data_IF_023170139771
#
_entry.id   IF_023170139771
#
_cell.length_a   1.000
_cell.length_b   1.000
_cell.length_c   1.000
_cell.angle_alpha   90.00
_cell.angle_beta   90.00
_cell.angle_gamma   90.00
#
_symmetry.space_group_name_H-M   'P 1'
#
loop_
_entity.id
_entity.type
_entity.pdbx_description
1 polymer ?
#
# COMPACT_ATOMS: atom_id res chain seq x y z
N UNK A 1 16.85 -27.80 -35.90
CA UNK A 1 15.18 -27.44 -35.96
C UNK A 1 15.26 -26.52 -35.00
N UNK A 2 14.56 -25.46 -35.17
CA UNK A 2 14.33 -24.52 -34.15
C UNK A 2 13.66 -24.57 -33.18
N UNK A 3 14.45 -24.72 -31.78
CA UNK A 3 13.72 -25.13 -30.20
C UNK A 3 13.06 -23.75 -29.94
N UNK A 4 11.75 -24.08 -29.81
CA UNK A 4 10.77 -22.99 -29.50
C UNK A 4 10.97 -22.96 -27.86
N UNK A 5 11.53 -21.93 -27.14
CA UNK A 5 11.49 -20.92 -26.17
C UNK A 5 9.82 -21.00 -25.70
N UNK A 6 9.45 -22.43 -25.07
CA UNK A 6 8.47 -22.01 -24.33
C UNK A 6 8.65 -21.25 -23.13
N UNK A 7 8.45 -19.37 -23.18
CA UNK A 7 8.05 -18.92 -21.95
C UNK A 7 7.05 -19.70 -21.22
N UNK A 8 7.91 -20.01 -20.23
CA UNK A 8 6.69 -20.65 -19.02
C UNK A 8 6.32 -19.06 -18.30
N UNK A 9 5.34 -18.64 -18.45
CA UNK A 9 4.18 -17.68 -17.53
C UNK A 9 4.60 -18.36 -16.35
N UNK A 10 4.36 -17.58 -15.23
CA UNK A 10 4.82 -18.55 -13.81
C UNK A 10 2.79 -17.90 -13.59
N UNK A 11 2.70 -19.34 -13.31
CA UNK A 11 1.28 -19.32 -12.53
C UNK A 11 0.77 -18.52 -10.96
N UNK A 12 -0.35 -17.85 -11.19
CA UNK A 12 -0.64 -17.21 -9.77
C UNK A 12 -0.26 -17.88 -8.71
N UNK A 13 0.17 -19.01 -8.15
CA UNK A 13 0.37 -19.61 -7.22
C UNK A 13 2.31 -19.21 -7.02
N UNK A 14 2.59 -19.60 -8.04
CA UNK A 14 3.97 -19.49 -8.21
C UNK A 14 4.35 -18.19 -7.72
N UNK A 15 4.07 -17.10 -8.56
CA UNK A 15 4.26 -15.67 -7.96
C UNK A 15 4.05 -15.37 -7.09
N UNK A 16 2.61 -15.94 -6.13
CA UNK A 16 2.21 -15.55 -4.27
C UNK A 16 3.64 -16.17 -3.65
N UNK A 17 4.00 -17.56 -3.79
CA UNK A 17 5.12 -18.04 -3.66
C UNK A 17 6.37 -17.60 -3.39
N UNK A 18 6.57 -17.11 -4.66
CA UNK A 18 7.99 -16.24 -5.13
C UNK A 18 7.98 -15.08 -4.10
N UNK A 19 7.17 -14.37 -3.96
CA UNK A 19 7.10 -13.26 -3.01
C UNK A 19 7.29 -13.57 -1.68
N UNK A 20 6.93 -14.48 -0.64
CA UNK A 20 6.78 -14.66 0.51
C UNK A 20 8.47 -14.39 1.10
N UNK A 21 9.64 -14.50 0.55
CA UNK A 21 10.59 -14.26 1.26
C UNK A 21 11.28 -12.86 1.17
N UNK A 22 11.05 -12.68 -0.13
CA UNK A 22 11.53 -10.94 -0.22
C UNK A 22 10.69 -10.55 0.62
N UNK A 23 9.19 -10.58 1.04
CA UNK A 23 8.05 -9.91 1.43
C UNK A 23 8.33 -10.06 3.21
N UNK A 24 8.74 -11.46 3.18
CA UNK A 24 9.13 -11.61 5.32
C UNK A 24 10.19 -10.81 5.63
N UNK A 25 11.42 -10.59 4.69
CA UNK A 25 12.80 -9.81 4.75
C UNK A 25 12.26 -8.66 4.92
N UNK A 26 11.52 -8.17 4.27
CA UNK A 26 11.34 -6.90 4.22
C UNK A 26 10.51 -6.14 5.56
N UNK A 27 9.47 -6.95 5.62
CA UNK A 27 8.51 -7.01 7.27
C UNK A 27 9.10 -6.48 8.02
N UNK A 28 10.76 -7.74 8.22
CA UNK A 28 10.83 -7.95 9.81
C UNK A 28 12.14 -6.69 10.48
N UNK A 29 12.20 -5.80 9.04
CA UNK A 29 13.00 -4.48 9.02
C UNK A 29 11.60 -3.29 9.18
N UNK A 30 10.66 -3.20 8.47
CA UNK A 30 9.93 -2.61 8.58
C UNK A 30 8.92 -2.39 9.60
N UNK A 31 8.65 -3.37 10.55
CA UNK A 31 7.99 -3.63 11.52
C UNK A 31 9.47 -2.69 12.58
N UNK A 32 10.33 -3.23 12.59
CA UNK A 32 11.36 -2.18 13.85
C UNK A 32 11.34 -0.94 13.47
N UNK A 33 11.52 -0.87 12.25
CA UNK A 33 11.66 0.86 12.12
C UNK A 33 10.53 1.96 12.37
N UNK A 34 8.68 0.40 11.84
CA UNK A 34 7.67 1.45 12.20
C UNK A 34 7.24 1.18 13.44
N UNK A 35 7.37 0.44 14.44
CA UNK A 35 7.39 0.84 16.00
C UNK A 35 7.95 1.64 16.40
N UNK A 36 9.81 1.86 16.18
CA UNK A 36 10.12 2.89 16.00
C UNK A 36 9.89 4.20 15.83
N UNK A 37 8.45 4.26 14.77
CA UNK A 37 8.21 5.92 14.40
C UNK A 37 8.54 6.15 13.48
N UNK A 38 9.98 6.01 12.74
CA UNK A 38 10.19 6.25 11.53
C UNK A 38 11.00 5.59 10.25
N UNK A 39 10.41 5.19 9.11
CA UNK A 39 10.74 4.26 7.92
C UNK A 39 12.19 5.02 7.94
N UNK A 40 13.35 3.85 7.57
CA UNK A 40 14.75 4.32 6.86
C UNK A 40 15.22 3.53 5.73
N UNK A 41 14.57 2.02 5.81
CA UNK A 41 14.78 1.29 4.69
C UNK A 41 13.71 1.72 3.27
N UNK A 42 14.33 0.80 2.59
CA UNK A 42 13.27 0.39 1.19
C UNK A 42 12.71 -1.17 1.22
N UNK A 43 11.66 -0.94 1.90
CA UNK A 43 10.80 -1.98 1.85
C UNK A 43 8.89 -1.91 1.42
N UNK A 44 8.69 -0.91 1.08
CA UNK A 44 7.95 0.11 1.03
C UNK A 44 6.95 -1.12 0.21
N UNK A 45 7.16 -1.27 -0.83
CA UNK A 45 6.55 -1.98 -1.85
C UNK A 45 5.98 -3.64 -1.72
N UNK A 46 6.96 -4.01 -0.64
CA UNK A 46 7.22 -5.79 -0.11
C UNK A 46 6.64 -5.51 0.87
N UNK A 47 6.08 -4.54 1.73
CA UNK A 47 5.13 -4.84 2.92
C UNK A 47 3.89 -4.20 2.63
N UNK A 48 3.63 -3.49 1.70
CA UNK A 48 2.15 -2.52 1.14
C UNK A 48 2.48 -2.96 -0.26
N UNK A 49 2.22 -3.87 -0.87
CA UNK A 49 2.30 -4.19 -2.00
C UNK A 49 1.26 -2.85 -2.27
N UNK A 50 0.77 -2.65 -3.98
CA UNK A 50 0.14 -1.74 -4.46
C UNK A 50 -0.73 -2.48 -5.61
N UNK A 51 -1.46 -1.83 -7.02
CA UNK A 51 -1.48 -2.14 -7.88
C UNK A 51 -0.43 -1.58 -8.53
N UNK A 52 0.24 -2.26 -10.08
CA UNK A 52 1.43 -1.77 -11.36
C UNK A 52 0.63 -0.44 -11.47
N UNK A 53 -0.80 -0.77 -12.18
CA UNK A 53 -1.25 0.75 -12.03
C UNK A 53 -1.91 1.76 -11.12
N UNK A 54 -1.78 1.67 -9.93
CA UNK A 54 -1.93 2.67 -8.62
C UNK A 54 -1.36 2.10 -7.56
N UNK A 55 0.00 3.32 -6.89
CA UNK A 55 0.87 2.78 -6.65
C UNK A 55 1.87 2.08 -6.48
N UNK A 56 2.02 1.39 -7.74
CA UNK A 56 3.29 1.08 -8.25
C UNK A 56 4.31 1.97 -9.20
N UNK A 57 5.18 1.82 -9.20
CA UNK A 57 6.85 2.54 -9.86
C UNK A 57 7.51 2.25 -10.47
N UNK A 58 8.53 2.45 -11.19
CA UNK A 58 9.76 2.14 -12.05
C UNK A 58 10.86 1.37 -11.10
N UNK A 59 10.62 1.49 -9.91
CA UNK A 59 11.76 0.93 -8.84
C UNK A 59 10.96 -0.37 -7.96
N UNK A 60 9.27 -0.41 -7.99
CA UNK A 60 9.37 -1.53 -7.54
C UNK A 60 9.00 -2.61 -9.30
N UNK A 61 8.63 -1.94 -10.22
CA UNK A 61 8.64 -2.80 -11.53
C UNK A 61 9.80 -3.73 -11.70
N UNK A 62 11.29 -3.27 -11.15
CA UNK A 62 12.70 -3.40 -10.95
C UNK A 62 12.96 -4.90 -10.11
N UNK A 63 11.91 -4.91 -9.23
CA UNK A 63 12.46 -5.77 -8.42
C UNK A 63 11.86 -7.79 -8.87
N UNK A 64 12.40 -8.41 -8.38
CA UNK A 64 12.53 -9.87 -8.92
C UNK A 64 12.17 -10.60 -7.78
N UNK A 65 11.01 -11.17 -7.58
CA UNK A 65 10.08 -10.95 -8.70
C UNK A 65 9.52 -9.55 -8.42
N UNK A 66 8.97 -8.76 -9.44
CA UNK A 66 7.63 -7.92 -9.13
C UNK A 66 6.96 -7.38 -7.87
N UNK A 67 7.43 -6.36 -7.02
CA UNK A 67 6.38 -6.19 -5.87
C UNK A 67 5.27 -5.94 -5.77
N UNK A 68 4.73 -5.11 -7.00
CA UNK A 68 3.09 -4.45 -7.25
C UNK A 68 2.56 -6.09 -7.99
N UNK A 69 1.05 -5.38 -7.77
CA UNK A 69 0.79 -6.70 -7.98
C UNK A 69 -0.19 -6.24 -9.60
N UNK A 70 0.15 -7.26 -10.40
CA UNK A 70 -0.24 -7.03 -11.67
C UNK A 70 -1.72 -6.56 -12.23
N UNK A 71 -2.74 -6.95 -11.31
CA UNK A 71 -4.91 -6.67 -11.50
C UNK A 71 -4.79 -7.39 -10.30
N UNK A 72 -6.22 -6.74 -10.06
CA UNK A 72 -7.22 -7.04 -8.79
C UNK A 72 -7.38 -8.24 -8.71
N UNK A 73 -7.27 -9.14 -9.58
CA UNK A 73 -7.59 -10.92 -9.75
C UNK A 73 -6.04 -11.27 -8.80
N UNK A 74 -5.13 -10.42 -9.31
CA UNK A 74 -3.54 -11.13 -8.55
C UNK A 74 -3.75 -10.47 -6.93
N UNK A 75 -4.29 -9.42 -6.70
CA UNK A 75 -4.33 -8.63 -4.94
C UNK A 75 -5.41 -9.65 -4.75
N UNK A 76 -6.41 -9.93 -5.39
CA UNK A 76 -7.30 -11.47 -4.49
C UNK A 76 -6.71 -12.03 -4.11
N UNK A 77 -5.83 -12.99 -4.86
CA UNK A 77 -5.25 -14.05 -4.60
C UNK A 77 -4.26 -13.76 -3.44
N UNK A 78 -3.42 -12.72 -3.25
CA UNK A 78 -2.91 -12.16 -2.14
C UNK A 78 -3.56 -12.03 -1.20
N UNK A 79 -4.78 -11.53 -1.20
CA UNK A 79 -5.73 -11.54 0.05
C UNK A 79 -6.30 -12.83 0.46
N UNK A 80 -6.27 -13.67 -0.40
CA UNK A 80 -6.91 -15.39 -0.19
C UNK A 80 -5.52 -15.75 0.31
N UNK A 81 -4.63 -15.98 -0.11
CA UNK A 81 -3.29 -16.35 0.32
C UNK A 81 -2.93 -16.29 1.98
N UNK A 82 -3.57 -17.30 2.82
CA UNK A 82 -3.40 -16.97 4.18
C UNK A 82 -2.08 -16.18 4.90
N UNK A 83 -0.77 -16.89 5.01
CA UNK A 83 0.31 -16.27 5.21
C UNK A 83 0.65 -14.66 4.68
N UNK A 84 0.09 -14.41 3.36
CA UNK A 84 0.46 -13.05 3.02
C UNK A 84 -0.84 -12.21 3.33
N UNK A 85 -1.45 -12.59 3.58
CA UNK A 85 -2.89 -12.14 4.53
C UNK A 85 -2.64 -11.75 5.84
N UNK A 86 -2.17 -12.91 6.25
CA UNK A 86 -2.05 -12.42 7.67
C UNK A 86 -0.53 -11.58 8.03
N UNK A 87 0.35 -11.35 7.02
CA UNK A 87 1.64 -10.62 7.18
C UNK A 87 1.14 -9.14 6.80
N UNK A 88 -0.06 -8.97 6.13
CA UNK A 88 -0.56 -7.51 5.65
C UNK A 88 -1.06 -6.96 7.02
N UNK A 89 -2.24 -8.00 7.44
CA UNK A 89 -3.06 -7.51 8.48
C UNK A 89 -2.40 -6.44 9.69
N UNK A 90 -0.99 -7.23 10.15
CA UNK A 90 -0.32 -7.16 10.83
C UNK A 90 0.56 -5.82 10.82
N UNK A 91 1.22 -5.81 9.05
CA UNK A 91 1.89 -4.64 8.75
C UNK A 91 0.94 -3.57 8.82
N UNK A 92 -0.74 -3.63 8.68
CA UNK A 92 -1.42 -2.33 8.76
C UNK A 92 -1.61 -1.80 10.50
N UNK A 93 -1.41 -3.06 11.05
CA UNK A 93 -2.12 -2.64 12.73
C UNK A 93 -0.73 -1.90 12.99
N UNK A 94 0.43 -2.53 12.82
CA UNK A 94 1.97 -1.99 13.13
C UNK A 94 1.61 -0.28 12.51
N UNK A 95 1.73 -0.27 11.29
CA UNK A 95 1.49 1.49 10.98
C UNK A 95 0.48 2.14 11.57
N UNK A 96 -0.71 1.58 11.71
CA UNK A 96 -1.40 2.75 12.68
C UNK A 96 -1.62 2.56 13.90
N UNK A 97 -0.95 1.84 14.12
CA UNK A 97 -0.35 1.98 15.69
C UNK A 97 0.83 2.96 16.08
N UNK A 98 1.60 2.74 15.20
CA UNK A 98 2.97 4.30 14.91
C UNK A 98 2.30 5.24 14.45
N UNK A 99 1.31 5.32 13.72
CA UNK A 99 0.83 6.56 13.27
C UNK A 99 0.01 7.53 15.27
N UNK A 100 -1.04 6.61 15.22
CA UNK A 100 -1.45 6.54 16.82
C UNK A 100 -0.36 7.45 17.35
N UNK A 101 0.83 6.99 18.11
CA UNK A 101 1.61 6.70 18.82
C UNK A 101 2.22 8.27 18.69
N UNK A 102 2.48 8.76 16.77
CA UNK A 102 3.05 9.71 16.16
C UNK A 102 2.48 10.81 16.62
N UNK A 103 0.92 10.74 16.27
CA UNK A 103 -0.37 12.04 16.81
C UNK A 103 -0.16 12.08 18.18
N UNK A 104 -0.36 11.08 18.88
CA UNK A 104 -0.59 11.24 20.86
C UNK A 104 1.25 12.59 21.13
N UNK A 105 2.09 12.34 20.43
CA UNK A 105 3.51 13.60 20.42
C UNK A 105 2.91 14.65 19.84
N UNK A 106 1.49 14.84 19.82
CA UNK A 106 1.05 16.32 18.82
C UNK A 106 1.76 16.86 17.74
N UNK A 107 2.57 15.42 16.68
CA UNK A 107 3.05 15.65 15.11
C UNK A 107 2.14 15.50 14.30
N UNK A 108 1.63 16.48 13.63
CA UNK A 108 0.58 16.51 12.10
C UNK A 108 1.31 16.13 11.39
N UNK A 109 0.20 15.24 10.34
CA UNK A 109 1.06 14.58 9.19
C UNK A 109 1.46 13.30 9.47
N UNK A 110 0.81 12.42 10.58
CA UNK A 110 1.79 11.14 11.10
C UNK A 110 1.97 10.00 10.22
N UNK A 111 0.80 9.97 8.86
CA UNK A 111 1.88 9.13 7.91
C UNK A 111 3.14 9.32 7.29
N UNK A 112 2.96 11.22 6.97
CA UNK A 112 4.56 11.65 6.14
C UNK A 112 5.83 11.13 7.20
N UNK A 113 5.21 11.33 8.94
CA UNK A 113 5.92 11.98 9.86
C UNK A 113 6.94 10.42 9.80
N UNK A 114 6.38 8.64 9.94
CA UNK A 114 6.99 8.06 9.96
C UNK A 114 7.44 7.68 8.73
N UNK A 115 6.60 7.54 7.68
CA UNK A 115 7.25 7.20 6.11
C UNK A 115 7.88 7.46 5.17
N UNK A 116 7.97 8.94 5.19
CA UNK A 116 8.87 10.26 4.67
C UNK A 116 9.87 10.80 4.61
N UNK A 117 9.45 11.24 6.19
CA UNK A 117 10.09 12.72 6.82
C UNK A 117 11.64 12.18 6.80
N UNK A 118 11.53 10.57 7.35
CA UNK A 118 13.14 10.36 7.51
C UNK A 118 14.52 10.42 6.28
N UNK A 119 13.61 10.31 4.96
CA UNK A 119 14.18 10.78 3.62
C UNK A 119 14.40 12.22 3.29
N UNK A 120 14.25 12.91 4.13
CA UNK A 120 14.51 14.62 3.78
C UNK A 120 12.87 14.73 2.98
N UNK A 121 12.04 14.35 2.75
CA UNK A 121 10.68 14.50 1.66
C UNK A 121 9.75 15.54 2.20
N UNK A 122 9.38 16.29 1.13
CA UNK A 122 7.95 16.91 1.84
C UNK A 122 6.59 16.67 2.02
N UNK A 123 5.68 16.78 3.02
CA UNK A 123 4.51 16.20 2.87
C UNK A 123 3.71 16.86 1.79
N UNK A 124 3.90 18.06 1.30
CA UNK A 124 3.53 18.67 -0.38
C UNK A 124 4.50 18.08 -1.10
N UNK A 125 4.38 17.45 -1.89
CA UNK A 125 5.89 17.43 -3.33
C UNK A 125 4.93 16.21 -4.31
N UNK A 126 5.87 16.49 -5.01
CA UNK A 126 5.56 15.45 -6.21
C UNK A 126 7.40 14.57 -5.46
N UNK A 127 6.47 13.19 -6.36
CA UNK A 127 7.42 12.08 -6.68
C UNK A 127 8.07 11.92 -5.70
N UNK A 128 9.56 11.81 -5.56
CA UNK A 128 10.36 11.21 -4.46
C UNK A 128 10.96 12.22 -3.56
N UNK A 129 10.18 13.67 -3.84
CA UNK A 129 10.70 15.00 -3.20
C UNK A 129 9.34 14.88 -2.64
N UNK A 130 7.89 14.38 -2.80
CA UNK A 130 6.70 14.14 -2.02
C UNK A 130 6.70 13.01 -1.09
N UNK A 131 5.87 12.95 -0.82
CA UNK A 131 4.86 11.85 0.32
C UNK A 131 4.88 10.04 -0.16
N UNK A 132 5.41 10.13 -1.46
CA UNK A 132 5.53 8.32 -2.04
C UNK A 132 5.15 7.24 -1.73
N UNK A 133 5.72 7.29 -0.38
CA UNK A 133 5.42 6.30 0.90
C UNK A 133 4.31 6.00 1.00
N UNK A 134 3.82 7.34 1.95
CA UNK A 134 2.39 7.50 2.35
C UNK A 134 1.99 7.18 1.09
N UNK A 135 1.46 7.75 -0.36
CA UNK A 135 0.81 7.97 -1.07
C UNK A 135 0.64 6.12 -1.23
N UNK A 136 1.78 5.32 -1.58
CA UNK A 136 1.56 3.48 -1.90
C UNK A 136 1.12 2.93 -0.15
N UNK A 137 1.19 3.50 0.76
CA UNK A 137 0.71 3.03 1.82
C UNK A 137 -1.35 3.58 1.74
N UNK A 138 -1.82 4.33 1.17
CA UNK A 138 -2.93 4.79 1.08
C UNK A 138 -3.63 4.22 -0.13
N UNK A 139 -3.10 4.38 -0.90
CA UNK A 139 -3.42 3.27 -2.57
C UNK A 139 -3.62 1.89 -1.81
N UNK A 140 -2.66 0.71 -1.29
CA UNK A 140 -2.66 -0.28 -0.26
C UNK A 140 -3.44 -0.15 0.46
N UNK A 141 -3.99 0.36 1.08
CA UNK A 141 -5.32 0.14 2.41
C UNK A 141 -6.20 0.30 1.88
N UNK A 142 -6.47 1.51 0.72
CA UNK A 142 -7.61 1.13 0.10
C UNK A 142 -8.01 0.02 -0.91
N UNK A 143 -7.28 -0.73 -1.35
CA UNK A 143 -7.31 -1.64 -2.41
C UNK A 143 -7.45 -3.15 -1.40
N UNK A 144 -6.93 -3.07 -0.13
CA UNK A 144 -7.26 -4.36 0.41
C UNK A 144 -8.59 -3.75 1.40
N UNK A 145 -8.71 -3.01 1.98
CA UNK A 145 -10.38 -2.38 2.28
C UNK A 145 -11.20 -3.35 1.57
N UNK A 146 -11.49 -2.52 0.37
CA UNK A 146 -12.33 -3.09 -0.74
C UNK A 146 -12.10 -4.43 -0.90
N UNK A 147 -10.95 -5.27 -1.16
CA UNK A 147 -10.73 -6.87 -1.77
C UNK A 147 -11.60 -7.24 -0.18
N UNK A 148 -10.87 -7.01 1.34
CA UNK A 148 -11.36 -7.46 2.12
C UNK A 148 -12.97 -7.29 2.36
N UNK A 149 -13.44 -6.55 1.86
CA UNK A 149 -15.10 -6.33 2.20
C UNK A 149 -15.21 -7.39 1.64
N UNK A 150 -15.22 -7.32 -0.12
CA UNK A 150 -15.70 -8.55 -0.43
C UNK A 150 -15.51 -9.71 -0.46
N UNK A 151 -14.30 -10.27 -0.41
CA UNK A 151 -13.82 -12.02 0.28
C UNK A 151 -14.53 -12.04 1.84
N UNK A 152 -14.91 -10.87 2.86
CA UNK A 152 -15.12 -11.37 4.08
C UNK A 152 -13.92 -11.77 4.99
N UNK A 153 -13.02 -10.88 4.43
CA UNK A 153 -11.55 -10.82 5.54
C UNK A 153 -11.81 -9.63 6.27
N UNK A 154 -12.66 -10.07 7.42
CA UNK A 154 -12.81 -9.07 8.67
C UNK A 154 -11.76 -8.18 9.03
N UNK A 155 -10.35 -9.11 9.05
CA UNK A 155 -9.70 -8.52 10.12
C UNK A 155 -8.52 -7.55 9.43
N UNK A 156 -8.50 -8.31 8.03
CA UNK A 156 -7.49 -7.36 6.84
C UNK A 156 -8.48 -5.97 6.14
N UNK A 157 -9.37 -6.17 6.69
CA UNK A 157 -10.62 -5.26 6.25
C UNK A 157 -10.00 -4.11 7.62
N UNK A 158 -10.60 -4.28 8.88
CA UNK A 158 -10.75 -3.35 10.02
C UNK A 158 -8.92 -2.90 10.02
N UNK A 159 -7.67 -3.42 9.75
CA UNK A 159 -6.50 -2.92 9.99
C UNK A 159 -6.71 -2.11 8.90
N UNK A 160 -6.87 -2.10 7.62
CA UNK A 160 -6.62 -1.30 6.49
C UNK A 160 -7.44 -0.31 6.61
N UNK A 161 -8.70 -0.62 7.56
CA UNK A 161 -9.28 0.82 7.70
C UNK A 161 -8.58 1.81 9.00
N UNK A 162 -8.11 0.82 9.79
CA UNK A 162 -7.24 1.80 10.66
C UNK A 162 -6.56 2.44 10.22
N UNK A 163 -5.40 2.01 9.26
CA UNK A 163 -4.51 2.87 8.60
C UNK A 163 -5.11 3.90 8.10
N UNK A 164 -6.06 3.79 7.64
CA UNK A 164 -7.14 5.08 6.37
C UNK A 164 -7.18 6.23 7.37
N UNK A 165 -7.62 6.18 8.86
CA UNK A 165 -8.20 7.13 9.03
C UNK A 165 -7.10 8.65 9.82
N UNK A 166 -5.87 7.93 9.57
CA UNK A 166 -5.04 8.56 9.71
C UNK A 166 -4.70 9.96 8.37
N UNK A 167 -5.14 9.38 7.61
CA UNK A 167 -4.96 9.96 6.52
C UNK A 167 -6.31 11.45 6.08
N UNK A 168 -5.98 12.05 6.54
CA UNK A 168 -6.83 13.24 7.11
C UNK A 168 -6.69 14.06 5.85
N UNK A 169 -5.98 14.65 5.05
CA UNK A 169 -5.96 15.61 3.78
C UNK A 169 -5.03 16.76 4.33
N UNK A 170 -3.90 16.77 4.87
CA UNK A 170 -3.00 17.09 5.58
C UNK A 170 -1.86 16.49 5.02
N UNK A 171 -1.59 15.55 4.28
CA UNK A 171 -0.59 15.02 2.84
C UNK A 171 -0.91 15.13 1.79
N UNK A 172 0.46 15.47 0.57
CA UNK A 172 -0.28 15.78 -0.87
C UNK A 172 0.86 15.34 -1.47
N UNK A 173 0.16 14.05 -2.17
CA UNK A 173 1.34 13.55 -3.02
C UNK A 173 1.10 13.91 -4.17
N UNK A 174 2.23 14.34 -5.15
CA UNK A 174 2.12 14.42 -6.86
C UNK A 174 2.61 13.29 -7.84
N UNK A 175 2.02 12.88 -8.75
CA UNK A 175 3.03 11.99 -9.66
C UNK A 175 3.66 12.93 -11.06
N UNK A 176 4.84 13.58 -10.89
CA UNK A 176 5.50 13.71 -11.84
C UNK A 176 5.61 13.36 -13.24
N UNK A 177 5.52 12.11 -13.70
CA UNK A 177 5.61 11.84 -15.17
C UNK A 177 5.99 10.26 -15.15
N UNK A 178 5.76 10.06 -16.34
CA UNK A 178 5.96 8.19 -16.48
C UNK A 178 6.80 7.83 -15.50
N UNK A 179 6.67 6.44 -14.87
CA UNK A 179 7.36 5.73 -14.14
C UNK A 179 7.32 6.28 -12.56
N UNK A 180 6.51 7.23 -12.72
CA UNK A 180 6.14 7.70 -10.93
C UNK A 180 4.93 7.21 -10.88
N UNK A 181 4.74 7.12 -9.30
CA UNK A 181 3.68 6.19 -8.75
C UNK A 181 2.55 7.00 -8.66
N UNK A 182 1.36 6.55 -10.03
CA UNK A 182 0.24 6.80 -9.27
C UNK A 182 0.11 8.19 -10.88
N UNK A 183 1.20 8.28 -12.10
CA UNK A 183 1.22 8.84 -12.85
C UNK A 183 0.27 7.89 -14.00
N UNK A 184 -0.50 9.28 -14.95
CA UNK A 184 -1.32 8.99 -16.25
C UNK A 184 -0.75 9.70 -17.09
N UNK A 185 -0.76 9.40 -18.28
CA UNK A 185 -0.30 10.09 -19.08
C UNK A 185 -0.58 11.43 -19.46
N UNK A 186 -1.43 11.94 -18.81
CA UNK A 186 -1.69 13.39 -18.86
C UNK A 186 -1.31 13.94 -17.46
N UNK A 187 -0.32 14.72 -17.56
CA UNK A 187 0.76 15.63 -16.74
C UNK A 187 0.44 15.00 -14.87
N UNK A 188 0.66 16.16 -14.29
CA UNK A 188 0.95 16.67 -12.80
C UNK A 188 -0.27 16.07 -11.80
N UNK A 189 -0.69 14.83 -11.28
CA UNK A 189 -1.62 15.15 -10.52
C UNK A 189 -1.61 15.05 -9.52
N UNK A 190 -2.03 15.84 -8.70
CA UNK A 190 -1.87 15.85 -6.90
C UNK A 190 -2.94 15.44 -6.65
N UNK A 191 -2.41 14.31 -5.48
CA UNK A 191 -3.75 13.61 -4.64
C UNK A 191 -3.97 14.10 -2.93
N UNK A 192 -4.66 14.39 -2.78
CA UNK A 192 -5.30 15.00 -1.39
C UNK A 192 -5.33 13.53 -0.62
N UNK A 193 -4.38 13.19 0.24
CA UNK A 193 -4.30 12.02 0.91
C UNK A 193 -5.62 12.56 1.84
N UNK A 194 -6.92 11.93 1.80
CA UNK A 194 -8.00 11.83 2.59
C UNK A 194 -8.66 10.39 2.54
N UNK A 195 -9.16 9.89 3.45
CA UNK A 195 -10.13 8.61 3.85
C UNK A 195 -9.63 7.56 2.84
N UNK A 196 -9.63 7.64 1.70
CA UNK A 196 -9.57 6.51 0.86
C UNK A 196 -9.06 6.89 -0.64
N UNK A 197 -8.12 5.95 -1.19
CA UNK A 197 -8.20 6.68 -2.88
C UNK A 197 -8.80 5.95 -3.94
N UNK A 198 -9.94 7.37 -4.62
CA UNK A 198 -10.92 7.05 -5.34
C UNK A 198 -10.47 6.34 -6.78
N UNK A 199 -9.11 6.30 -7.11
CA UNK A 199 -8.91 5.62 -8.44
C UNK A 199 -8.48 4.22 -7.79
N UNK A 200 -7.89 3.75 -6.96
CA UNK A 200 -7.96 2.54 -6.20
C UNK A 200 -8.90 1.47 -6.20
N UNK A 201 -9.96 2.62 -5.58
CA UNK A 201 -11.24 2.03 -4.96
C UNK A 201 -11.88 1.63 -6.33
N UNK A 202 -12.09 2.45 -7.47
CA UNK A 202 -12.51 2.16 -8.90
C UNK A 202 -11.92 1.17 -9.56
N UNK A 203 -10.43 0.98 -9.39
CA UNK A 203 -10.10 -0.34 -9.73
C UNK A 203 -10.27 -1.31 -9.26
N UNK A 204 -10.57 -1.58 -7.95
CA UNK A 204 -10.86 -2.48 -7.62
C UNK A 204 -12.58 -3.22 -7.60
N UNK A 205 -13.07 -1.73 -8.36
CA UNK A 205 -14.48 -2.65 -8.49
C UNK A 205 -15.81 -2.07 -7.65
N UNK A 206 -15.15 -1.21 -7.13
CA UNK A 206 -16.10 -0.68 -5.93
C UNK A 206 -16.51 0.97 -5.89
N UNK A 207 -18.14 0.94 -5.56
CA UNK A 207 -18.61 2.19 -6.37
C UNK A 207 -18.79 3.14 -5.01
N UNK A 208 -19.14 2.23 -4.27
CA UNK A 208 -19.69 2.79 -2.97
C UNK A 208 -18.90 2.57 -1.65
N UNK A 209 -17.78 3.81 -1.02
CA UNK A 209 -17.34 3.33 -0.01
C UNK A 209 -18.02 3.50 1.27
N UNK A 210 -19.43 3.90 1.52
CA UNK A 210 -19.74 3.83 2.82
C UNK A 210 -20.22 2.38 3.15
N UNK A 211 -20.48 1.47 1.73
CA UNK A 211 -20.44 -0.01 2.25
C UNK A 211 -19.68 -0.54 2.97
N UNK A 212 -18.18 -0.86 2.72
CA UNK A 212 -16.59 -0.99 3.36
C UNK A 212 -16.92 -0.41 4.67
N UNK A 213 -17.06 0.93 4.94
CA UNK A 213 -16.49 1.71 6.32
C UNK A 213 -18.22 1.13 7.09
N UNK A 214 -19.47 0.56 6.85
CA UNK A 214 -20.45 0.26 7.38
C UNK A 214 -20.15 -1.33 8.10
N UNK A 215 -20.69 -1.16 9.19
CA UNK A 215 -20.40 -1.90 10.69
C UNK A 215 -18.97 -2.11 10.93
N UNK A 216 -18.48 -1.25 10.72
CA UNK A 216 -16.82 -0.80 11.49
C UNK A 216 -16.89 -0.05 13.03
N UNK A 217 -17.67 -0.83 14.01
CA UNK A 217 -17.95 -0.38 15.31
C UNK A 217 -16.72 0.85 15.86
N UNK A 218 -17.22 2.10 15.87
CA UNK A 218 -16.54 3.21 16.35
C UNK A 218 -16.17 2.84 17.73
N UNK A 219 -16.59 2.18 18.62
CA UNK A 219 -15.85 2.04 19.61
C UNK A 219 -15.40 1.08 20.15
N UNK A 220 -14.10 0.53 19.43
CA UNK A 220 -13.23 -0.95 19.58
C UNK A 220 -11.90 -0.48 18.70
N UNK A 221 -11.51 0.68 18.88
CA UNK A 221 -10.48 1.31 18.47
C UNK A 221 -9.79 2.06 19.48
#
# INVERSE_FOLDING_TARGET
GKGALRSHSMSTSERLQAMLAPASQARERAHKELVNGQKRGHWIWWVFPTLTARGGDMFSAMQRPAADLSDVAFATAYAEHQELRRALTLSFETAATSFAACAKRGEDKAPWRVLDAGFGRRADGAWIQGPVDSFKLFCSATLFAAIAHREGHADLKRSALSVLQHFTGDVVYSSKGEGSSGHYSDGEVRNVLKGHDDVTLKLAGVTDWQKIVAGTDHSEL
#
